data_IF_742268562331
#
_entry.id   IF_742268562331
#
_cell.length_a   1.000
_cell.length_b   1.000
_cell.length_c   1.000
_cell.angle_alpha   90.00
_cell.angle_beta   90.00
_cell.angle_gamma   90.00
#
_symmetry.space_group_name_H-M   'P 1'
#
loop_
_entity.id
_entity.type
_entity.pdbx_description
1 polymer ?
#
# COMPACT_ATOMS: atom_id res chain seq x y z
N UNK A 1 0.67 7.72 -1.65
CA UNK A 1 0.21 6.56 -0.89
C UNK A 1 -0.29 7.58 1.02
N UNK A 2 -0.82 7.15 1.61
CA UNK A 2 -0.43 7.57 3.39
C UNK A 2 -0.49 6.46 3.76
N UNK A 3 0.76 6.34 4.74
CA UNK A 3 0.86 5.26 6.03
C UNK A 3 0.66 5.69 7.36
N UNK A 4 0.23 5.06 8.14
CA UNK A 4 -0.16 4.93 9.44
C UNK A 4 0.89 4.02 10.44
N UNK A 5 1.29 4.45 11.58
CA UNK A 5 1.77 3.56 12.77
C UNK A 5 1.45 3.86 13.75
N UNK A 6 0.52 3.21 14.56
CA UNK A 6 0.81 3.34 16.18
C UNK A 6 1.20 2.46 16.88
N UNK A 7 1.48 3.27 17.69
CA UNK A 7 2.37 3.03 19.40
C UNK A 7 1.26 2.12 20.00
N UNK A 8 2.11 0.60 20.22
CA UNK A 8 1.81 -0.16 21.33
C UNK A 8 2.86 0.48 22.69
N UNK A 9 2.08 0.90 23.70
CA UNK A 9 2.74 1.01 24.88
C UNK A 9 3.18 -0.18 25.70
N UNK A 10 2.55 -1.36 25.35
CA UNK A 10 2.46 -2.79 26.47
C UNK A 10 3.52 -3.26 25.25
N UNK A 11 3.58 -3.56 24.10
CA UNK A 11 4.77 -3.94 23.26
C UNK A 11 6.02 -3.09 23.67
N UNK A 12 6.30 -1.69 23.53
CA UNK A 12 6.92 -0.66 23.32
C UNK A 12 6.95 -0.60 21.58
N UNK A 13 6.63 -1.05 20.97
CA UNK A 13 6.43 -0.85 19.00
C UNK A 13 5.74 -0.21 18.38
N UNK A 14 5.92 -0.48 17.26
CA UNK A 14 5.22 0.65 16.22
C UNK A 14 4.82 -0.87 15.48
N UNK A 15 2.70 -0.65 14.67
CA UNK A 15 1.84 -1.32 14.23
C UNK A 15 1.54 -0.82 13.30
N UNK A 16 1.49 -1.41 11.80
CA UNK A 16 1.14 -0.55 10.71
C UNK A 16 -0.45 -0.52 11.06
N UNK A 17 -1.34 0.57 10.91
CA UNK A 17 -2.48 0.59 11.13
C UNK A 17 -2.88 1.76 9.80
N UNK A 18 -4.34 1.49 9.38
CA UNK A 18 -5.29 1.98 8.66
C UNK A 18 -4.66 3.38 8.76
N UNK A 19 -4.94 4.70 7.70
CA UNK A 19 -4.65 5.97 8.42
C UNK A 19 -6.47 6.11 8.82
N UNK A 20 -7.18 5.91 8.44
CA UNK A 20 -8.60 6.02 8.98
C UNK A 20 -8.69 5.49 10.40
N UNK A 21 -7.80 4.48 11.02
CA UNK A 21 -7.77 4.85 12.50
C UNK A 21 -7.15 5.80 12.97
N UNK A 22 -6.45 6.56 12.67
CA UNK A 22 -5.89 7.79 13.41
C UNK A 22 -7.24 9.00 13.96
N UNK A 23 -8.14 8.32 13.39
CA UNK A 23 -9.27 9.43 13.44
C UNK A 23 -9.95 9.57 14.50
N UNK A 24 -10.61 7.56 14.58
CA UNK A 24 -11.47 7.40 15.36
C UNK A 24 -10.79 6.63 16.72
N UNK A 25 -9.57 6.67 16.99
CA UNK A 25 -8.60 6.77 18.42
C UNK A 25 -7.47 7.83 18.92
N UNK A 26 -8.15 9.31 18.94
CA UNK A 26 -6.88 10.09 19.08
C UNK A 26 -6.12 9.75 20.30
N UNK A 27 -6.53 9.42 21.51
CA UNK A 27 -5.42 9.35 22.60
C UNK A 27 -4.39 8.37 22.25
N UNK A 28 -3.96 7.95 21.56
CA UNK A 28 -2.75 7.11 20.88
C UNK A 28 -1.70 8.06 20.04
N UNK A 29 -0.31 7.60 20.62
CA UNK A 29 0.57 7.83 19.37
C UNK A 29 0.77 7.36 17.89
N UNK A 30 0.43 7.93 16.83
CA UNK A 30 0.78 7.72 15.74
C UNK A 30 1.86 8.34 15.18
N UNK A 31 2.46 7.87 14.18
CA UNK A 31 3.09 7.97 12.98
C UNK A 31 2.77 8.06 11.40
N UNK A 32 2.82 9.22 10.71
CA UNK A 32 2.21 9.24 10.27
C UNK A 32 3.52 9.80 8.19
N UNK A 33 3.24 8.52 7.87
CA UNK A 33 3.99 8.94 6.13
C UNK A 33 3.09 9.86 5.68
N UNK A 34 3.15 10.81 4.64
CA UNK A 34 2.57 11.38 3.95
C UNK A 34 2.82 10.70 2.49
N UNK A 35 2.59 11.48 1.38
CA UNK A 35 2.89 10.31 -0.11
C UNK A 35 4.04 11.16 -0.51
N UNK A 36 4.80 12.07 0.29
CA UNK A 36 5.87 12.50 -0.39
C UNK A 36 7.15 12.78 0.73
N UNK A 37 6.73 11.34 1.84
CA UNK A 37 7.92 10.76 2.26
C UNK A 37 8.27 11.66 3.88
N UNK A 38 7.93 12.39 3.74
CA UNK A 38 7.48 12.81 5.42
C UNK A 38 6.94 11.98 6.03
N UNK A 39 7.46 12.33 7.37
CA UNK A 39 7.20 12.03 8.73
C UNK A 39 6.67 12.98 9.88
N UNK A 40 5.31 12.58 10.49
CA UNK A 40 4.67 13.20 11.09
C UNK A 40 3.89 12.82 12.28
N UNK A 41 4.17 12.79 13.61
CA UNK A 41 3.88 11.93 15.06
C UNK A 41 3.03 13.36 15.21
N UNK A 42 2.17 11.97 15.27
CA UNK A 42 0.27 12.28 16.07
C UNK A 42 0.96 12.11 17.32
N UNK A 43 0.40 13.08 18.32
CA UNK A 43 0.34 12.97 19.99
C UNK A 43 -0.70 12.32 20.40
N UNK A 44 -1.21 12.03 21.50
CA UNK A 44 -2.55 12.06 22.09
C UNK A 44 -3.47 13.36 22.57
N UNK A 45 -2.66 14.11 22.44
CA UNK A 45 -2.98 15.52 23.20
C UNK A 45 -3.39 16.10 21.51
N UNK A 46 -3.09 15.35 20.45
CA UNK A 46 -3.80 16.07 19.06
C UNK A 46 -3.01 16.90 18.46
N UNK A 47 -1.60 17.10 19.10
CA UNK A 47 -0.53 17.83 18.16
C UNK A 47 0.44 17.01 17.29
N UNK A 48 0.10 17.43 15.91
CA UNK A 48 1.06 17.00 15.28
C UNK A 48 2.30 17.53 14.70
N UNK A 49 2.97 16.90 15.57
CA UNK A 49 4.61 17.37 15.15
C UNK A 49 5.65 16.67 13.85
N UNK A 50 6.03 17.49 12.72
CA UNK A 50 7.31 17.20 12.04
C UNK A 50 8.16 16.17 13.00
N UNK A 51 8.44 14.86 12.38
CA UNK A 51 9.35 14.21 13.17
C UNK A 51 10.87 14.67 12.46
N UNK A 52 11.99 14.80 13.64
CA UNK A 52 13.05 15.05 12.81
C UNK A 52 13.77 13.93 11.65
N UNK A 53 14.41 14.42 11.29
CA UNK A 53 14.86 13.95 10.26
C UNK A 53 15.87 12.75 10.05
N UNK A 54 16.41 12.20 11.46
CA UNK A 54 17.30 10.85 11.63
C UNK A 54 16.41 10.34 12.68
N UNK A 55 15.45 10.64 13.13
CA UNK A 55 14.37 9.67 14.62
C UNK A 55 13.13 10.64 15.13
N UNK A 56 12.20 9.65 15.43
CA UNK A 56 11.39 9.73 15.82
C UNK A 56 11.59 9.89 17.63
N UNK A 57 11.26 10.88 18.41
CA UNK A 57 10.98 10.33 19.91
C UNK A 57 9.46 10.40 19.99
N UNK A 58 9.44 9.20 21.02
CA UNK A 58 7.68 8.66 21.45
C UNK A 58 7.42 8.29 22.75
N UNK A 59 7.40 8.85 23.77
CA UNK A 59 7.56 8.12 25.44
C UNK A 59 8.85 8.58 26.26
N UNK A 60 9.56 9.31 24.82
CA UNK A 60 11.03 9.45 25.74
C UNK A 60 12.11 7.94 24.89
N UNK A 61 11.38 7.31 24.23
CA UNK A 61 12.00 6.09 23.36
C UNK A 61 12.58 6.86 21.59
N UNK A 62 13.66 6.81 21.39
CA UNK A 62 13.88 7.18 19.87
C UNK A 62 14.02 6.16 18.34
N UNK A 63 12.92 6.23 17.95
CA UNK A 63 12.61 4.75 16.69
C UNK A 63 13.30 5.62 15.58
N UNK A 64 14.31 4.90 14.92
CA UNK A 64 15.13 4.84 13.52
C UNK A 64 14.05 5.08 12.67
N UNK A 65 13.98 6.75 11.49
CA UNK A 65 13.09 6.59 10.61
C UNK A 65 13.10 5.95 9.55
N UNK A 66 13.71 4.87 9.57
CA UNK A 66 13.82 3.43 8.34
C UNK A 66 12.90 2.47 8.93
N UNK A 67 12.60 2.45 10.72
CA UNK A 67 10.90 1.32 11.01
C UNK A 67 10.09 2.18 10.13
N UNK A 68 9.90 3.07 9.96
CA UNK A 68 8.48 3.58 8.90
C UNK A 68 8.60 3.61 7.23
N UNK A 69 9.42 3.16 6.65
CA UNK A 69 9.60 2.89 5.39
C UNK A 69 9.24 1.74 5.17
N UNK A 70 7.73 1.95 4.38
CA UNK A 70 6.99 0.61 3.76
C UNK A 70 7.66 -0.20 2.75
N UNK A 71 8.77 0.69 2.23
CA UNK A 71 9.78 -0.15 1.13
C UNK A 71 10.97 -1.22 1.83
N UNK A 72 11.34 -0.78 3.00
CA UNK A 72 12.23 -1.65 3.94
C UNK A 72 11.58 -2.73 5.12
N UNK A 73 10.17 -2.58 5.34
CA UNK A 73 8.89 -3.40 5.17
C UNK A 73 8.82 -4.41 4.56
N UNK A 74 9.04 -4.52 3.63
CA UNK A 74 8.88 -5.28 2.12
C UNK A 74 10.14 -6.25 2.65
N UNK A 75 11.31 -5.72 2.73
CA UNK A 75 12.72 -6.14 3.26
C UNK A 75 12.49 -7.51 4.52
N UNK A 76 11.77 -7.49 5.07
CA UNK A 76 11.33 -8.53 6.48
C UNK A 76 10.08 -9.53 6.01
N UNK A 77 9.55 -8.81 5.48
CA UNK A 77 7.87 -9.56 4.98
C UNK A 77 8.31 -10.59 3.48
N UNK A 78 9.65 -10.46 2.81
CA UNK A 78 10.36 -10.98 1.37
C UNK A 78 10.74 -12.27 1.47
N UNK A 79 10.22 -12.85 3.14
CA UNK A 79 9.75 -14.76 2.84
C UNK A 79 8.74 -15.00 2.87
N UNK A 80 7.89 -14.40 2.56
CA UNK A 80 6.63 -14.59 2.07
C UNK A 80 6.30 -14.20 1.58
N UNK A 81 6.55 -14.01 -0.07
CA UNK A 81 5.91 -13.39 -1.05
C UNK A 81 4.68 -14.26 -1.22
N UNK A 82 3.77 -13.52 -0.72
CA UNK A 82 2.40 -13.85 -1.53
C UNK A 82 2.61 -14.37 -3.27
N UNK A 83 1.93 -15.90 -3.18
CA UNK A 83 2.58 -15.91 -4.89
C UNK A 83 1.68 -14.70 -5.92
N UNK A 84 2.26 -14.04 -6.42
CA UNK A 84 1.23 -13.34 -7.79
C UNK A 84 0.96 -13.76 -8.83
N UNK A 85 0.76 -15.19 -8.26
CA UNK A 85 -0.03 -15.92 -9.36
C UNK A 85 -1.30 -16.87 -9.20
N UNK A 86 -2.15 -15.72 -7.97
CA UNK A 86 -3.69 -16.05 -7.85
C UNK A 86 -4.17 -15.04 -7.58
N UNK A 87 -4.62 -14.32 -8.59
CA UNK A 87 -6.06 -13.99 -9.54
C UNK A 87 -6.32 -14.29 -10.29
N UNK A 88 -5.89 -15.08 -11.55
CA UNK A 88 -6.55 -16.38 -12.56
C UNK A 88 -5.23 -17.08 -13.15
N UNK A 89 -5.14 -17.74 -12.14
CA UNK A 89 -4.58 -19.39 -12.50
C UNK A 89 -5.34 -19.71 -13.54
N UNK A 90 -5.43 -19.53 -14.72
CA UNK A 90 -5.58 -19.96 -16.02
C UNK A 90 -4.56 -21.41 -15.97
N UNK A 91 -5.19 -22.10 -16.71
CA UNK A 91 -4.36 -23.54 -17.18
C UNK A 91 -3.79 -22.98 -18.23
N UNK A 92 -2.48 -23.50 -18.66
CA UNK A 92 -2.42 -23.13 -20.14
C UNK A 92 -3.16 -22.98 -21.05
N UNK A 93 -4.33 -24.16 -21.57
CA UNK A 93 -5.19 -24.33 -22.25
C UNK A 93 -6.13 -22.95 -22.33
N UNK A 94 -6.91 -22.54 -20.96
CA UNK A 94 -7.65 -21.57 -20.63
C UNK A 94 -6.67 -20.45 -21.40
N UNK A 95 -5.59 -19.75 -21.07
CA UNK A 95 -5.00 -18.93 -21.73
C UNK A 95 -4.85 -18.73 -23.01
N UNK A 96 -4.91 -19.94 -24.00
CA UNK A 96 -4.79 -19.86 -25.64
C UNK A 96 -6.38 -19.65 -25.57
N UNK A 97 -7.45 -20.31 -25.26
CA UNK A 97 -8.93 -20.36 -25.22
C UNK A 97 -9.09 -18.74 -25.15
N UNK A 98 -8.64 -18.41 -23.92
CA UNK A 98 -8.80 -16.44 -23.80
C UNK A 98 -8.41 -16.01 -24.43
N UNK A 99 -6.86 -16.47 -25.98
CA UNK A 99 -6.21 -15.65 -26.43
C UNK A 99 -7.33 -16.08 -27.91
N UNK A 100 -8.30 -17.27 -27.93
CA UNK A 100 -8.53 -17.39 -29.44
C UNK A 100 -10.06 -16.18 -28.89
N UNK A 101 -10.42 -16.11 -27.74
CA UNK A 101 -11.75 -15.32 -27.88
C UNK A 101 -11.50 -13.76 -27.88
N UNK A 102 -10.30 -13.51 -27.18
CA UNK A 102 -9.77 -12.25 -27.70
C UNK A 102 -9.39 -11.65 -29.26
N UNK A 103 -9.27 -12.26 -29.87
CA UNK A 103 -8.95 -12.43 -30.98
C UNK A 103 -9.68 -12.52 -32.10
N UNK A 104 -10.95 -13.22 -32.24
CA UNK A 104 -12.23 -13.26 -32.71
C UNK A 104 -12.97 -12.31 -32.31
N UNK A 105 -13.05 -11.34 -30.86
CA UNK A 105 -13.64 -10.07 -30.27
C UNK A 105 -12.90 -9.49 -31.41
N UNK A 106 -11.80 -9.24 -31.52
CA UNK A 106 -10.73 -7.84 -32.08
C UNK A 106 -11.20 -7.83 -33.78
N UNK A 107 -11.26 -9.31 -34.31
CA UNK A 107 -11.70 -9.33 -35.53
C UNK A 107 -13.06 -8.65 -35.75
N UNK A 108 -14.18 -8.92 -35.01
CA UNK A 108 -15.50 -8.87 -35.26
C UNK A 108 -15.08 -7.09 -35.24
N UNK A 109 -14.90 -6.31 -34.39
CA UNK A 109 -14.56 -5.50 -33.68
C UNK A 109 -14.09 -3.96 -34.86
N UNK A 110 -12.94 -4.99 -35.98
CA UNK A 110 -12.53 -4.29 -37.01
C UNK A 110 -13.21 -4.90 -38.21
N UNK A 111 -14.14 -5.59 -38.39
CA UNK A 111 -15.20 -5.36 -39.58
C UNK A 111 -15.97 -4.94 -39.29
N UNK A 112 -16.77 -4.43 -37.99
CA UNK A 112 -18.07 -3.56 -37.78
C UNK A 112 -17.24 -1.83 -37.80
N UNK A 113 -15.84 -1.74 -37.95
CA UNK A 113 -15.38 -0.48 -38.35
C UNK A 113 -15.08 -0.21 -39.73
N UNK A 114 -15.14 -1.28 -40.24
CA UNK A 114 -14.54 -1.32 -41.80
C UNK A 114 -16.40 -1.47 -42.77
N UNK A 115 -17.12 -1.98 -42.20
CA UNK A 115 -18.44 -1.64 -42.60
C UNK A 115 -18.54 -0.07 -42.11
N UNK A 116 -18.72 0.45 -41.20
CA UNK A 116 -18.92 1.73 -41.05
C UNK A 116 -18.02 2.49 -41.24
N UNK A 117 -16.78 2.40 -42.13
CA UNK A 117 -16.21 3.12 -43.02
C UNK A 117 -16.62 3.35 -44.19
N UNK A 118 -17.11 2.33 -44.99
CA UNK A 118 -17.66 1.54 -46.65
C UNK A 118 -19.22 2.87 -46.60
N UNK A 119 -19.10 3.87 -46.60
CA UNK A 119 -20.44 5.05 -46.96
C UNK A 119 -19.86 6.01 -47.69
#
# INVERSE_FOLDING_TARGET
MKYAWRFDPDAQEFHAVLPLMVWNDPGAYYVIRDGLGDLWVHDPWGRECPAHFEYVEVYGMTFDREQFDPERVDGQRMTKEPPLRSLFSLLPEQVDELRAEMRRDGQWMREQLNTRRGC
#
